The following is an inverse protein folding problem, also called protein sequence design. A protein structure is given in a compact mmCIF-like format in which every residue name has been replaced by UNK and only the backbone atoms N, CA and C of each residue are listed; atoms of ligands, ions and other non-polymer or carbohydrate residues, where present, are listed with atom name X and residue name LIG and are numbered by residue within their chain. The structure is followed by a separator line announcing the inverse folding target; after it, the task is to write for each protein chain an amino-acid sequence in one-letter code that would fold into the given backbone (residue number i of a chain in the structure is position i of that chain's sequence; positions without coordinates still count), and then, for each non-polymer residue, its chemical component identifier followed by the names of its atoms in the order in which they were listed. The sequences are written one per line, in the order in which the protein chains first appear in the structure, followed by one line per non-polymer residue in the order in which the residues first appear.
data_IF_591145435611
#
_entry.id   IF_591145435611
#
_cell.length_a   1.000
_cell.length_b   1.000
_cell.length_c   1.000
_cell.angle_alpha   90.00
_cell.angle_beta   90.00
_cell.angle_gamma   90.00
#
_symmetry.space_group_name_H-M   'P 1'
#
loop_
_entity.id
_entity.type
_entity.pdbx_description
1 polymer ?
#
# COMPACT_ATOMS: atom_id res chain seq x y z
N UNK A 1 3.31 23.48 -11.05
CA UNK A 1 2.46 22.59 -9.88
C UNK A 1 1.49 21.95 -10.84
N UNK A 2 1.75 20.58 -10.78
CA UNK A 2 0.53 19.15 -11.48
C UNK A 2 -0.02 18.43 -10.46
N UNK A 3 -1.32 18.40 -10.18
CA UNK A 3 -2.10 17.44 -10.09
C UNK A 3 -2.81 16.42 -11.16
N UNK A 4 -2.88 14.85 -10.41
CA UNK A 4 -3.07 13.83 -10.58
C UNK A 4 -4.26 13.71 -9.70
N UNK A 5 -5.10 12.88 -10.64
CA UNK A 5 -6.31 12.42 -10.12
C UNK A 5 -6.79 10.77 -10.48
N UNK A 6 -7.14 9.36 -9.95
CA UNK A 6 -7.09 8.33 -10.53
C UNK A 6 -8.37 7.97 -9.35
N UNK A 7 -9.21 7.12 -9.80
CA UNK A 7 -9.91 6.33 -9.35
C UNK A 7 -10.17 4.71 -9.16
N UNK A 8 -10.43 3.40 -8.74
CA UNK A 8 -10.45 2.28 -9.47
C UNK A 8 -11.41 1.68 -7.80
N UNK A 9 -11.85 0.67 -8.58
CA UNK A 9 -12.48 -0.82 -8.19
C UNK A 9 -11.61 -2.02 -8.11
N UNK A 10 -11.89 -2.00 -6.66
CA UNK A 10 -11.57 -3.36 -6.12
C UNK A 10 -12.25 -4.29 -6.04
N UNK A 11 -12.17 -5.31 -6.88
CA UNK A 11 -13.53 -6.76 -6.62
C UNK A 11 -13.03 -7.62 -5.30
N UNK A 12 -12.96 -6.56 -4.13
CA UNK A 12 -12.14 -7.28 -2.98
C UNK A 12 -12.68 -6.53 -1.70
N UNK A 13 -13.23 -7.27 -0.49
CA UNK A 13 -13.47 -6.21 0.53
C UNK A 13 -12.91 -5.64 1.20
N UNK A 14 -12.88 -4.58 1.76
CA UNK A 14 -12.48 -3.01 2.51
C UNK A 14 -11.36 -4.15 3.58
N UNK A 15 -12.42 -5.28 3.85
CA UNK A 15 -11.24 -5.58 5.13
C UNK A 15 -9.86 -6.70 4.29
N UNK A 16 -10.18 -7.40 2.98
CA UNK A 16 -9.01 -7.75 2.69
C UNK A 16 -7.89 -7.17 1.73
N UNK A 17 -8.69 -5.90 1.41
CA UNK A 17 -7.81 -4.72 0.63
C UNK A 17 -6.96 -4.06 1.96
N UNK A 18 -7.41 -3.61 2.81
CA UNK A 18 -6.58 -3.02 4.16
C UNK A 18 -5.60 -3.97 4.65
N UNK A 19 -6.22 -5.55 4.65
CA UNK A 19 -4.78 -6.37 5.62
C UNK A 19 -3.70 -7.00 4.59
N UNK A 20 -4.11 -6.87 2.75
CA UNK A 20 -3.19 -7.22 1.97
C UNK A 20 -2.50 -6.06 1.75
N UNK A 21 -2.69 -4.54 2.06
CA UNK A 21 -2.18 -3.63 2.29
C UNK A 21 -0.72 -3.44 2.66
N UNK A 22 -0.84 -4.25 3.93
CA UNK A 22 0.52 -4.28 4.85
C UNK A 22 0.90 -5.11 4.09
N UNK A 23 1.27 -6.15 3.21
CA UNK A 23 1.64 -7.37 2.26
C UNK A 23 2.10 -6.74 1.06
N UNK A 24 1.87 -5.08 0.75
CA UNK A 24 1.92 -4.67 -0.99
C UNK A 24 3.46 -5.14 -0.88
N UNK A 25 4.49 -5.00 -0.04
CA UNK A 25 6.38 -5.08 -1.10
C UNK A 25 6.72 -6.36 -0.37
N UNK A 26 7.44 -7.26 -0.96
CA UNK A 26 8.07 -7.46 -2.02
C UNK A 26 6.53 -7.84 -2.82
N UNK A 27 7.15 -6.68 -4.07
CA UNK A 27 6.44 -7.71 -5.34
C UNK A 27 6.62 -6.87 -6.99
N UNK A 28 6.49 -7.89 -7.74
CA UNK A 28 6.93 -8.03 -9.18
C UNK A 28 6.97 -6.60 -10.08
N UNK A 29 5.90 -6.12 -9.62
CA UNK A 29 5.56 -4.80 -10.27
C UNK A 29 6.53 -3.83 -9.72
N UNK A 30 6.75 -3.92 -8.39
CA UNK A 30 7.79 -2.28 -7.46
C UNK A 30 9.10 -3.22 -7.34
N UNK A 31 9.77 -3.82 -7.77
CA UNK A 31 11.35 -4.18 -7.51
C UNK A 31 11.78 -3.18 -7.06
N UNK A 32 11.61 -1.66 -7.00
CA UNK A 32 12.61 -0.58 -6.89
C UNK A 32 12.25 -0.09 -5.40
N UNK A 33 11.42 -1.05 -4.87
CA UNK A 33 11.48 -1.01 -2.98
C UNK A 33 11.66 -1.71 -2.64
N UNK A 34 12.69 -1.59 -2.01
CA UNK A 34 13.79 -2.74 -1.53
C UNK A 34 13.71 -2.84 0.04
N UNK A 35 13.03 -2.10 0.91
CA UNK A 35 12.88 -1.90 1.84
C UNK A 35 11.77 -1.15 2.72
N UNK A 36 10.72 -1.79 3.62
CA UNK A 36 10.04 -1.07 4.36
C UNK A 36 9.78 -1.01 5.71
N UNK A 37 10.16 0.01 6.37
CA UNK A 37 10.18 -0.18 7.97
C UNK A 37 9.44 0.68 8.71
N UNK A 38 8.93 -0.12 9.69
CA UNK A 38 7.54 0.56 10.50
C UNK A 38 8.45 1.52 11.53
N UNK A 39 8.58 3.23 11.68
CA UNK A 39 8.93 3.70 12.55
C UNK A 39 8.42 3.84 13.66
N UNK A 40 6.60 4.48 13.79
CA UNK A 40 5.84 4.39 14.79
C UNK A 40 4.37 3.55 14.58
N UNK A 41 3.86 3.00 15.24
CA UNK A 41 2.19 2.42 14.93
C UNK A 41 1.91 2.34 16.57
N UNK A 42 0.45 2.93 16.70
CA UNK A 42 -0.50 2.96 17.64
C UNK A 42 -1.56 3.32 17.06
N UNK A 43 -2.33 2.40 18.30
CA UNK A 43 -4.17 2.85 17.96
C UNK A 43 -4.44 4.26 19.07
N UNK A 44 -4.64 5.06 18.40
CA UNK A 44 -5.63 6.31 19.22
C UNK A 44 -6.43 5.49 20.45
N UNK A 45 -6.39 6.04 21.84
CA UNK A 45 -7.38 5.20 22.68
C UNK A 45 -8.63 5.59 22.58
N UNK A 46 -8.60 7.36 22.20
CA UNK A 46 -9.91 8.08 21.72
C UNK A 46 -11.05 7.61 20.72
N UNK A 47 -10.16 7.42 19.69
CA UNK A 47 -10.88 7.43 18.45
C UNK A 47 -10.72 6.11 18.02
N UNK A 48 -9.89 5.13 18.42
CA UNK A 48 -9.74 3.84 17.52
C UNK A 48 -8.74 3.36 16.67
N UNK A 49 -8.63 4.68 15.75
CA UNK A 49 -7.84 4.83 14.73
C UNK A 49 -6.69 3.67 14.64
N UNK A 50 -5.73 3.58 13.76
CA UNK A 50 -4.95 2.91 13.59
C UNK A 50 -4.09 3.53 12.60
N UNK A 51 -3.01 4.03 13.46
CA UNK A 51 -2.06 5.16 13.06
C UNK A 51 -0.96 4.41 12.17
N UNK A 52 -0.32 4.59 11.59
CA UNK A 52 1.20 3.83 11.69
C UNK A 52 2.04 4.67 10.49
N UNK A 53 3.40 5.01 10.78
CA UNK A 53 4.68 6.08 10.12
C UNK A 53 5.43 4.75 9.62
N UNK A 54 5.99 4.67 8.16
CA UNK A 54 6.62 3.65 7.54
C UNK A 54 7.49 4.81 6.57
N UNK A 55 8.99 4.02 6.41
CA UNK A 55 9.96 4.40 5.75
C UNK A 55 9.77 3.41 4.84
N UNK A 56 10.25 4.02 3.53
CA UNK A 56 10.26 3.15 2.09
C UNK A 56 11.40 3.71 1.75
N UNK A 57 12.37 2.86 1.08
CA UNK A 57 13.56 2.73 0.65
C UNK A 57 13.52 2.06 -1.13
N UNK A 58 13.62 3.03 -1.87
CA UNK A 58 13.56 3.01 -3.18
C UNK A 58 14.85 2.97 -3.84
N UNK A 59 15.05 2.23 -4.24
CA UNK A 59 16.71 1.94 -4.98
C UNK A 59 16.20 1.66 -6.59
N UNK A 60 16.20 3.15 -7.39
CA UNK A 60 15.61 3.45 -8.92
C UNK A 60 16.95 4.06 -9.55
N UNK A 61 17.47 3.61 -11.05
CA UNK A 61 17.74 4.39 -11.95
C UNK A 61 17.33 5.89 -11.91
N UNK A 62 17.96 6.71 -11.85
CA UNK A 62 17.43 8.38 -12.47
C UNK A 62 18.57 8.76 -13.35
N UNK A 63 18.06 9.37 -14.55
CA UNK A 63 19.04 9.87 -15.23
C UNK A 63 20.09 10.42 -15.30
N UNK A 64 21.31 10.16 -15.72
CA UNK A 64 22.85 10.52 -15.50
C UNK A 64 22.92 11.64 -15.22
N UNK A 65 22.31 13.15 -15.80
CA UNK A 65 21.87 13.89 -15.47
C UNK A 65 21.33 14.99 -14.17
N UNK A 66 20.13 14.02 -13.70
CA UNK A 66 19.38 14.52 -12.52
C UNK A 66 20.82 13.75 -11.40
N UNK A 67 21.22 12.48 -11.48
CA UNK A 67 22.14 11.94 -10.43
C UNK A 67 23.28 12.61 -9.89
N UNK A 68 23.73 13.32 -11.04
CA UNK A 68 24.99 14.56 -11.20
C UNK A 68 24.36 15.48 -10.01
N UNK A 69 23.20 16.31 -10.20
CA UNK A 69 22.74 17.18 -9.55
C UNK A 69 22.58 17.13 -8.20
N UNK A 70 22.24 15.37 -7.81
CA UNK A 70 21.99 14.48 -6.60
C UNK A 70 23.03 14.04 -5.74
N UNK A 71 24.34 14.21 -5.81
CA UNK A 71 24.99 13.63 -5.23
C UNK A 71 25.36 12.38 -5.89
N UNK A 72 24.68 11.65 -6.82
CA UNK A 72 24.92 10.47 -7.27
C UNK A 72 24.41 8.94 -6.27
N UNK A 73 23.71 9.21 -5.84
CA UNK A 73 22.81 8.33 -5.29
C UNK A 73 21.41 7.94 -5.94
N UNK A 74 21.62 6.36 -6.34
CA UNK A 74 20.03 5.74 -6.58
C UNK A 74 19.28 5.23 -5.85
N UNK A 75 19.62 5.76 -4.53
CA UNK A 75 18.63 5.38 -2.85
C UNK A 75 18.15 6.33 -3.22
N UNK A 76 16.77 6.28 -2.82
CA UNK A 76 15.86 7.06 -1.96
C UNK A 76 14.79 6.98 -1.17
N UNK A 77 14.43 7.82 -0.29
CA UNK A 77 13.87 7.40 1.23
C UNK A 77 12.39 8.46 0.68
N UNK A 78 11.07 7.48 0.97
CA UNK A 78 9.99 7.77 1.04
C UNK A 78 9.14 7.73 1.87
N UNK A 79 8.58 8.85 2.48
CA UNK A 79 7.88 8.85 4.15
C UNK A 79 6.58 8.54 3.89
N UNK A 80 5.39 7.25 4.60
CA UNK A 80 4.22 7.28 3.92
C UNK A 80 3.87 6.80 5.95
N UNK A 81 2.77 7.83 5.36
CA UNK A 81 1.48 7.62 6.72
C UNK A 81 0.18 7.56 6.34
N UNK A 82 -0.39 6.52 7.15
CA UNK A 82 -1.49 5.82 7.36
C UNK A 82 -2.15 5.34 8.61
N UNK A 83 -3.76 5.93 8.37
CA UNK A 83 -5.16 6.27 9.02
C UNK A 83 -5.84 5.33 8.89
N UNK A 84 -6.10 4.31 9.30
CA UNK A 84 -7.05 3.60 9.21
C UNK A 84 -7.72 3.45 10.40
N UNK A 85 -9.33 3.70 10.14
CA UNK A 85 -10.51 3.87 11.01
C UNK A 85 -11.45 2.85 10.89
N UNK A 86 -11.71 1.57 11.49
CA UNK A 86 -12.61 0.69 11.53
C UNK A 86 -13.87 1.10 11.53
N UNK A 87 -14.17 2.05 12.20
CA UNK A 87 -15.36 2.64 12.21
C UNK A 87 -16.63 3.11 10.87
N UNK A 88 -15.81 3.73 9.93
CA UNK A 88 -16.02 4.42 9.01
C UNK A 88 -15.76 3.12 7.94
N UNK A 89 -14.57 2.41 8.00
CA UNK A 89 -14.23 1.37 7.43
C UNK A 89 -13.08 2.19 6.04
N UNK A 90 -12.79 3.06 6.69
CA UNK A 90 -11.68 3.84 5.93
C UNK A 90 -10.17 3.83 6.31
N UNK A 91 -9.37 3.81 4.91
CA UNK A 91 -8.05 3.56 5.15
C UNK A 91 -7.42 4.63 4.25
N UNK A 92 -6.91 5.79 5.43
CA UNK A 92 -5.96 6.97 3.85
C UNK A 92 -4.77 6.67 4.56
N UNK A 93 -3.93 6.83 2.88
CA UNK A 93 -2.34 6.95 3.43
C UNK A 93 -2.05 8.21 2.52
N UNK A 94 -0.63 8.51 3.13
CA UNK A 94 -0.16 9.52 2.57
C UNK A 94 1.35 9.72 2.35
N UNK A 95 2.07 9.90 1.25
CA UNK A 95 3.11 9.30 0.66
C UNK A 95 3.86 10.50 0.44
N UNK A 96 5.45 11.30 0.82
CA UNK A 96 5.82 12.34 0.47
C UNK A 96 7.41 11.56 0.11
N UNK A 97 8.08 11.96 -0.86
CA UNK A 97 9.35 11.74 -1.08
C UNK A 97 10.34 12.76 0.05
N UNK A 98 11.45 12.01 0.86
CA UNK A 98 12.44 12.70 1.53
C UNK A 98 13.83 12.78 0.60
N UNK A 99 13.42 12.00 -0.11
CA UNK A 99 15.20 12.65 -0.84
C UNK A 99 14.78 12.94 -2.24
N UNK A 100 15.81 13.97 -2.70
CA UNK A 100 15.26 14.75 -4.24
C UNK A 100 14.36 15.64 -3.83
N UNK A 101 14.10 16.28 -2.86
CA UNK A 101 13.03 17.57 -2.58
C UNK A 101 13.48 18.70 -2.83
N UNK A 102 14.68 19.22 -3.45
CA UNK A 102 15.17 19.82 -4.01
C UNK A 102 15.04 20.11 -5.46
N UNK A 103 15.21 18.62 -6.20
CA UNK A 103 14.55 18.93 -7.46
C UNK A 103 12.87 18.78 -8.14
N UNK A 104 11.95 17.85 -7.15
CA UNK A 104 10.47 17.19 -7.40
C UNK A 104 10.23 17.28 -6.06
N UNK A 105 9.07 17.86 -5.79
CA UNK A 105 8.34 17.36 -4.56
C UNK A 105 7.23 16.61 -4.87
N UNK A 106 6.67 15.24 -4.63
CA UNK A 106 5.44 14.48 -4.60
C UNK A 106 5.04 14.21 -3.43
N UNK A 107 3.63 14.87 -3.67
CA UNK A 107 2.81 14.45 -2.81
C UNK A 107 1.57 13.87 -2.75
N UNK A 108 1.51 12.34 -2.31
CA UNK A 108 0.72 11.20 -2.58
C UNK A 108 -0.70 11.46 -1.41
N UNK A 109 -2.09 10.81 -1.44
CA UNK A 109 -2.72 10.61 -0.92
C UNK A 109 -3.57 9.73 -1.73
N UNK A 110 -3.74 8.09 -0.88
CA UNK A 110 -4.67 7.38 -1.44
C UNK A 110 -5.88 6.96 -0.50
N UNK A 111 -6.60 6.58 -0.94
CA UNK A 111 -7.96 6.40 0.30
C UNK A 111 -8.96 5.15 -0.50
N UNK A 112 -8.67 4.52 0.68
CA UNK A 112 -9.58 3.02 0.54
C UNK A 112 -10.98 3.36 1.20
N UNK A 113 -12.30 2.88 0.52
CA UNK A 113 -13.91 3.00 1.02
C UNK A 113 -14.50 2.10 1.07
N UNK A 114 -15.08 1.21 2.01
CA UNK A 114 -16.49 0.38 1.05
C UNK A 114 -17.03 1.32 0.21
N UNK A 115 -17.28 0.47 -1.35
CA UNK A 115 -17.98 0.98 -1.82
C UNK A 115 -19.69 1.05 -1.82
N UNK A 116 -20.21 2.31 -1.88
CA UNK A 116 -21.75 2.26 -1.27
C UNK A 116 -22.62 1.30 -2.25
N UNK A 117 -22.15 0.92 -3.36
CA UNK A 117 -23.30 0.66 -4.25
C UNK A 117 -22.76 -1.28 -3.91
N UNK A 118 -22.04 -2.01 -3.42
CA UNK A 118 -21.89 -3.14 -3.02
C UNK A 118 -20.88 -3.30 -1.71
N UNK A 119 -20.76 -3.18 -0.94
CA UNK A 119 -20.20 -3.97 0.44
C UNK A 119 -18.95 -4.85 0.08
N UNK A 120 -19.22 -5.54 -0.69
CA UNK A 120 -17.88 -6.58 -1.25
C UNK A 120 -17.22 -6.09 -1.96
N UNK A 121 -16.92 -4.47 -2.30
CA UNK A 121 -15.76 -4.38 -3.29
C UNK A 121 -15.31 -2.96 -2.30
N UNK A 122 -14.60 -2.37 -2.81
CA UNK A 122 -13.54 -1.19 -2.29
C UNK A 122 -13.01 -0.12 -3.32
N UNK A 123 -13.75 0.83 -3.11
CA UNK A 123 -13.48 2.21 -3.59
C UNK A 123 -11.77 2.71 -3.50
N UNK A 124 -10.85 2.58 -4.67
CA UNK A 124 -9.67 3.28 -4.63
C UNK A 124 -9.77 4.57 -5.13
N UNK A 125 -9.34 5.43 -4.78
CA UNK A 125 -8.90 7.19 -4.84
C UNK A 125 -7.34 7.57 -4.71
N UNK A 126 -7.10 7.85 -5.61
CA UNK A 126 -5.35 8.47 -5.63
C UNK A 126 -5.23 9.80 -5.99
N UNK A 127 -4.82 10.88 -5.18
CA UNK A 127 -4.29 11.84 -5.67
C UNK A 127 -3.02 12.22 -5.50
N UNK A 128 -2.34 12.65 -6.66
CA UNK A 128 -1.08 13.31 -6.35
C UNK A 128 -0.81 14.84 -6.73
N UNK A 129 -0.01 15.57 -6.06
CA UNK A 129 0.41 16.77 -6.74
C UNK A 129 1.73 16.75 -6.57
N UNK A 130 2.29 17.09 -7.61
CA UNK A 130 3.93 16.91 -8.68
C UNK A 130 4.34 18.11 -8.30
N UNK A 131 5.49 19.02 -7.99
CA UNK A 131 5.81 20.27 -7.62
C UNK A 131 7.52 20.23 -8.20
N UNK A 132 7.59 21.07 -8.75
CA UNK A 132 9.10 20.94 -9.35
C UNK A 132 9.71 21.91 -8.10
N UNK A 133 10.80 21.21 -8.14
CA UNK A 133 11.92 21.45 -6.28
C UNK A 133 12.57 22.85 -7.18
N UNK A 134 13.29 23.27 -6.44
CA UNK A 134 14.23 25.14 -6.57
C UNK A 134 15.20 24.94 -7.84
N UNK A 135 15.97 23.26 -7.94
CA UNK A 135 17.25 23.74 -8.46
C UNK A 135 16.58 23.51 -10.27
N UNK A 136 15.15 23.12 -10.20
CA UNK A 136 14.63 23.20 -12.03
C UNK A 136 13.52 23.79 -11.72
N UNK A 137 13.44 25.02 -11.27
CA UNK A 137 12.57 25.89 -11.45
C UNK A 137 12.29 26.78 -12.57
N UNK A 138 13.48 27.33 -13.51
CA UNK A 138 13.77 27.22 -14.83
C UNK A 138 13.26 26.24 -16.06
N UNK A 139 13.09 25.62 -15.97
CA UNK A 139 12.56 24.32 -16.17
C UNK A 139 11.01 23.69 -15.63
N UNK A 140 10.45 23.95 -15.05
CA UNK A 140 9.30 23.70 -14.35
C UNK A 140 8.71 22.88 -15.00
N UNK A 141 7.63 23.46 -15.94
CA UNK A 141 6.55 22.92 -16.94
C UNK A 141 6.73 21.75 -17.85
N UNK A 142 8.31 21.55 -17.77
CA UNK A 142 9.15 20.63 -18.89
C UNK A 142 9.04 19.29 -17.82
N UNK A 143 9.58 19.50 -16.63
CA UNK A 143 9.45 18.71 -15.84
C UNK A 143 8.65 17.76 -14.87
N UNK A 144 7.88 18.70 -14.10
CA UNK A 144 6.31 18.33 -14.18
C UNK A 144 5.69 17.62 -15.27
N UNK A 145 5.65 18.03 -16.34
CA UNK A 145 4.94 17.08 -17.31
C UNK A 145 5.68 15.19 -17.54
N UNK A 146 7.19 15.93 -17.96
CA UNK A 146 7.88 14.58 -17.83
C UNK A 146 7.53 13.58 -16.72
N UNK A 147 7.18 14.10 -15.38
CA UNK A 147 6.99 13.65 -13.99
C UNK A 147 5.39 13.18 -13.82
N UNK A 148 4.64 14.22 -14.26
CA UNK A 148 3.35 13.85 -14.53
C UNK A 148 3.21 12.21 -15.32
N UNK A 149 3.81 12.10 -16.44
CA UNK A 149 3.47 11.34 -17.58
C UNK A 149 4.25 9.86 -16.89
N UNK A 150 4.82 9.77 -16.54
CA UNK A 150 5.56 8.91 -15.10
C UNK A 150 4.82 8.49 -14.19
N UNK A 151 4.35 9.09 -13.35
CA UNK A 151 3.56 9.19 -12.41
C UNK A 151 2.22 8.45 -13.00
N UNK A 152 1.48 8.45 -14.15
CA UNK A 152 0.22 7.94 -14.56
C UNK A 152 0.78 6.27 -14.84
N UNK A 153 1.91 6.43 -15.31
CA UNK A 153 2.46 5.11 -15.62
C UNK A 153 2.65 4.34 -14.54
N UNK A 154 3.24 4.79 -13.22
CA UNK A 154 3.68 4.32 -12.31
C UNK A 154 2.28 3.62 -11.43
N UNK A 155 1.52 4.78 -11.49
CA UNK A 155 0.41 4.19 -10.83
C UNK A 155 -0.71 3.24 -11.55
N UNK A 156 -0.55 3.02 -12.61
CA UNK A 156 -1.12 2.06 -12.99
C UNK A 156 -0.47 0.26 -12.99
N UNK A 157 0.72 0.60 -12.90
CA UNK A 157 1.82 -0.75 -12.64
C UNK A 157 1.43 -1.09 -11.41
N UNK A 158 1.46 0.12 -10.64
CA UNK A 158 1.21 -0.12 -9.46
C UNK A 158 0.11 -0.84 -8.28
N UNK A 159 -1.28 -0.63 -9.12
CA UNK A 159 -2.46 -1.18 -8.99
C UNK A 159 -2.60 -2.40 -9.21
N UNK A 160 -2.32 -2.79 -10.46
CA UNK A 160 -1.87 -4.48 -10.91
C UNK A 160 -0.53 -5.06 -10.11
N UNK A 161 0.45 -4.60 -9.76
CA UNK A 161 0.99 -5.44 -8.90
C UNK A 161 0.29 -5.57 -7.59
N UNK A 162 -0.76 -4.55 -6.78
CA UNK A 162 -1.78 -4.62 -6.08
C UNK A 162 -2.81 -5.73 -6.52
N UNK A 163 -3.09 -6.00 -7.21
CA UNK A 163 -4.49 -7.04 -7.41
C UNK A 163 -3.51 -8.32 -7.18
N UNK A 164 -2.08 -8.02 -7.94
CA UNK A 164 -1.59 -9.91 -7.72
C UNK A 164 -1.45 -9.58 -6.17
N UNK A 165 -1.27 -8.97 -5.30
CA UNK A 165 -1.27 -9.36 -3.83
C UNK A 165 -2.30 -9.81 -3.36
N UNK A 166 -3.50 -8.97 -3.50
CA UNK A 166 -4.68 -9.30 -3.29
C UNK A 166 -5.28 -11.29 -3.74
N UNK A 167 -4.94 -11.15 -4.76
CA UNK A 167 -5.35 -12.25 -5.31
C UNK A 167 -4.58 -14.14 -4.67
N UNK A 168 -2.86 -13.13 -4.32
CA UNK A 168 -2.00 -14.13 -3.38
C UNK A 168 -2.67 -14.39 -2.04
N UNK A 169 -3.21 -13.27 -1.36
CA UNK A 169 -3.77 -13.14 -0.35
C UNK A 169 -5.24 -13.90 -0.02
N UNK A 170 -5.84 -13.81 -0.75
CA UNK A 170 -7.65 -14.22 -1.14
C UNK A 170 -6.78 -15.98 -0.90
N UNK A 171 -6.00 -16.29 -1.92
CA UNK A 171 -6.01 -17.94 -2.11
C UNK A 171 -5.45 -18.16 -0.36
N UNK A 172 -4.73 -17.53 0.39
CA UNK A 172 -3.91 -18.15 1.36
C UNK A 172 -5.06 -18.09 2.16
N UNK A 173 -5.73 -17.16 2.69
CA UNK A 173 -6.38 -16.89 3.54
C UNK A 173 -7.87 -18.31 3.59
N UNK A 174 -8.22 -18.42 2.06
CA UNK A 174 -8.89 -19.62 2.35
C UNK A 174 -8.27 -21.47 2.36
N UNK A 175 -7.09 -21.12 2.30
CA UNK A 175 -6.17 -22.41 2.27
C UNK A 175 -6.21 -22.38 4.27
N UNK A 176 -6.26 -21.70 4.47
CA UNK A 176 -6.07 -21.16 6.16
C UNK A 176 -7.32 -21.57 6.84
N UNK A 177 -8.52 -21.08 6.39
CA UNK A 177 -9.45 -21.43 6.89
C UNK A 177 -9.85 -22.91 6.62
N UNK A 178 -9.73 -23.24 5.30
CA UNK A 178 -9.62 -25.20 4.77
C UNK A 178 -8.76 -25.86 6.21
N UNK A 179 -7.94 -25.62 6.19
CA UNK A 179 -6.66 -26.23 6.94
C UNK A 179 -7.61 -26.23 8.64
N UNK A 180 -8.31 -25.34 9.06
CA UNK A 180 -8.46 -24.96 10.37
C UNK A 180 -9.88 -25.49 10.57
N UNK A 181 -10.44 -25.44 9.90
CA UNK A 181 -12.22 -26.46 9.55
C UNK A 181 -11.38 -27.69 9.88
N UNK A 182 -10.53 -28.61 8.91
CA UNK A 182 -10.09 -29.82 9.01
C UNK A 182 -10.12 -29.95 10.34
N UNK A 183 -8.83 -29.79 10.68
CA UNK A 183 -8.17 -29.47 12.48
C UNK A 183 -9.72 -29.26 13.44
N UNK A 184 -9.86 -29.10 12.93
CA UNK A 184 -11.24 -28.39 14.23
C UNK A 184 -12.27 -29.81 14.22
N UNK A 185 -12.58 -30.40 13.05
CA UNK A 185 -13.25 -31.66 12.82
C UNK A 185 -12.59 -32.89 13.40
N UNK A 186 -11.07 -33.14 13.04
CA UNK A 186 -10.44 -34.51 13.44
C UNK A 186 -10.48 -33.83 15.05
N UNK A 187 -10.69 -32.75 15.51
CA UNK A 187 -10.47 -32.57 17.11
C UNK A 187 -11.77 -33.21 17.94
N UNK A 188 -13.04 -32.90 16.98
CA UNK A 188 -13.94 -32.96 18.03
C UNK A 188 -13.97 -34.32 17.85
N UNK A 189 -13.99 -35.20 16.50
CA UNK A 189 -13.86 -36.34 16.69
C UNK A 189 -13.04 -37.53 17.30
N UNK A 190 -11.91 -36.91 17.44
CA UNK A 190 -10.56 -37.56 18.59
C UNK A 190 -11.43 -37.34 19.87
N UNK A 191 -11.83 -36.19 20.64
CA UNK A 191 -12.64 -36.43 21.69
C UNK A 191 -13.68 -37.05 21.83
N UNK A 192 -15.04 -37.18 21.00
CA UNK A 192 -15.82 -38.77 20.67
C UNK A 192 -15.33 -39.68 20.95
N UNK A 193 -14.34 -39.97 20.40
CA UNK A 193 -14.07 -41.46 20.47
C UNK A 193 -13.31 -41.70 22.03
N UNK A 194 -12.63 -40.54 22.34
CA UNK A 194 -12.16 -40.55 24.31
C UNK A 194 -13.24 -40.89 24.47
N UNK A 195 -14.59 -40.05 25.07
CA UNK A 195 -15.10 -39.77 25.62
C UNK A 195 -16.33 -41.51 25.53
N UNK A 196 -15.97 -41.58 24.48
CA UNK A 196 -17.41 -42.82 24.42
C UNK A 196 -16.38 -44.66 24.91
N UNK A 197 -14.62 -43.97 24.83
CA UNK A 197 -13.87 -45.12 25.71
C UNK A 197 -14.39 -45.13 27.18
N UNK A 198 -14.52 -44.09 27.59
CA UNK A 198 -14.29 -43.95 29.16
C UNK A 198 -15.63 -44.62 29.35
N UNK A 199 -16.68 -44.94 28.94
CA UNK A 199 -17.80 -45.75 29.75
C UNK A 199 -18.17 -47.20 29.45
N UNK A 200 -16.92 -47.88 29.50
CA UNK A 200 -16.73 -49.27 29.71
C UNK A 200 -15.67 -49.75 31.14
#
# INVERSE_FOLDING_TARGET
MKFFQATHKFDHSWAQVTAANWMKYPNEQCPHVIAVDVLDRHVDPETGVLRTERLLTCNQNAPALVLKFLGGSTLSYVRETSELDPKTKKLTMRTQNLSMCNVLIINETVTYTVNPQDESSTMFKQEAQIVAGSALSRFSSYVEDFCLTRFRDNAAVGRAGFEMVLEKFKAASHEATSQLEKATVATAAAAAVNAAGASL
#
